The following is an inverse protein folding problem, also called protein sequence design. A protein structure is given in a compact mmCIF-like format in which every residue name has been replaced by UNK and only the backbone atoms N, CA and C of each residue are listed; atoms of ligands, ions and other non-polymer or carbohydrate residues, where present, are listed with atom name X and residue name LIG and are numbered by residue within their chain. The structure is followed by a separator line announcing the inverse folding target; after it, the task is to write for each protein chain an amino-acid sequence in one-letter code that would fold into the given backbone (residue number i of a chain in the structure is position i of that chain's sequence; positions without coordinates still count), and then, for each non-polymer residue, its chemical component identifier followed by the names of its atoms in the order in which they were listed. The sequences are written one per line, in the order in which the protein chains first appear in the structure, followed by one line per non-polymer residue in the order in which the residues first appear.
data_IF_507532622222
#
_entry.id   IF_507532622222
#
_cell.length_a   1.000
_cell.length_b   1.000
_cell.length_c   1.000
_cell.angle_alpha   90.00
_cell.angle_beta   90.00
_cell.angle_gamma   90.00
#
_symmetry.space_group_name_H-M   'P 1'
#
loop_
_entity.id
_entity.type
_entity.pdbx_description
1 polymer ?
#
# COMPACT_ATOMS: atom_id res chain seq x y z
N UNK A 1 -15.76 -14.29 2.99
CA UNK A 1 -15.69 -14.83 1.97
C UNK A 1 -15.38 -13.47 0.93
N UNK A 2 -15.63 -12.78 1.32
CA UNK A 2 -15.94 -11.22 0.07
C UNK A 2 -14.49 -10.70 -0.04
N UNK A 3 -13.84 -11.01 1.67
CA UNK A 3 -11.97 -10.26 1.02
C UNK A 3 -11.45 -11.16 0.67
N UNK A 4 -11.39 -12.38 0.94
CA UNK A 4 -10.80 -13.44 0.06
C UNK A 4 -10.59 -13.53 -1.01
N UNK A 5 -11.93 -13.10 -2.12
CA UNK A 5 -12.12 -13.01 -3.11
C UNK A 5 -11.48 -11.75 -3.94
N UNK A 6 -11.61 -10.57 -2.96
CA UNK A 6 -10.76 -9.19 -3.66
C UNK A 6 -9.46 -9.27 -3.54
N UNK A 7 -9.06 -9.77 -2.46
CA UNK A 7 -7.20 -10.22 -2.52
C UNK A 7 -7.17 -11.06 -3.40
N UNK A 8 -7.87 -12.10 -4.23
CA UNK A 8 -7.35 -12.97 -5.14
C UNK A 8 -7.41 -12.00 -6.12
N UNK A 9 -8.36 -11.51 -6.44
CA UNK A 9 -8.16 -10.44 -7.80
C UNK A 9 -7.01 -9.17 -7.91
N UNK A 10 -6.94 -8.55 -6.65
CA UNK A 10 -5.49 -7.67 -6.59
C UNK A 10 -4.64 -8.76 -6.91
N UNK A 11 -4.11 -9.73 -6.86
CA UNK A 11 -3.04 -10.60 -6.44
C UNK A 11 -2.93 -10.91 -8.37
N UNK A 12 -3.84 -11.28 -9.07
CA UNK A 12 -3.90 -11.17 -10.34
C UNK A 12 -3.60 -10.15 -10.67
N UNK A 13 -4.12 -9.11 -10.83
CA UNK A 13 -3.69 -7.68 -11.36
C UNK A 13 -1.76 -6.87 -10.78
N UNK A 14 -1.74 -8.01 -9.63
CA UNK A 14 0.05 -7.44 -9.37
C UNK A 14 0.49 -8.29 -10.66
N UNK A 15 0.24 -9.34 -10.69
CA UNK A 15 0.98 -10.13 -11.48
C UNK A 15 0.81 -10.08 -13.15
N UNK A 16 -0.48 -9.52 -13.40
CA UNK A 16 -0.37 -8.93 -14.99
C UNK A 16 -0.26 -7.49 -15.36
N UNK A 17 0.15 -6.85 -14.14
CA UNK A 17 0.85 -5.42 -14.22
C UNK A 17 2.40 -4.76 -13.66
N UNK A 18 2.85 -6.01 -12.88
CA UNK A 18 4.25 -5.59 -12.51
C UNK A 18 5.11 -5.49 -13.71
N UNK A 19 5.14 -5.25 -14.60
CA UNK A 19 6.19 -5.65 -15.49
C UNK A 19 6.15 -4.18 -16.17
N UNK A 20 4.68 -3.55 -16.10
CA UNK A 20 4.77 -2.79 -16.60
C UNK A 20 4.94 -0.98 -16.23
N UNK A 21 4.68 -1.22 -14.51
CA UNK A 21 4.91 0.08 -13.64
C UNK A 21 6.31 0.10 -13.25
N UNK A 22 6.58 0.58 -13.57
CA UNK A 22 8.39 1.30 -12.97
C UNK A 22 8.90 1.81 -12.38
N UNK A 23 7.37 2.72 -11.97
CA UNK A 23 8.11 3.64 -10.40
C UNK A 23 6.87 3.46 -9.29
N UNK A 24 8.05 4.01 -8.56
CA UNK A 24 7.23 3.88 -6.90
C UNK A 24 6.01 4.40 -6.50
N UNK A 25 5.82 5.68 -7.01
CA UNK A 25 4.37 6.27 -7.00
C UNK A 25 3.69 5.34 -7.77
N UNK A 26 3.74 4.67 -8.55
CA UNK A 26 2.62 4.09 -9.58
C UNK A 26 2.39 2.50 -8.92
N UNK A 27 3.15 2.05 -8.45
CA UNK A 27 3.50 0.54 -7.17
C UNK A 27 2.10 1.32 -6.75
N UNK A 28 2.50 2.22 -5.59
CA UNK A 28 1.74 2.63 -4.33
C UNK A 28 0.27 2.76 -4.81
N UNK A 29 -0.13 3.40 -5.76
CA UNK A 29 -1.30 4.11 -6.69
C UNK A 29 -2.08 2.76 -7.09
N UNK A 30 -1.39 1.57 -7.74
CA UNK A 30 -1.90 1.19 -8.74
C UNK A 30 -2.08 -0.43 -7.64
N UNK A 31 -1.37 -0.89 -6.42
CA UNK A 31 -1.75 -1.66 -5.73
C UNK A 31 -1.21 -1.81 -4.38
N UNK A 32 -0.66 -0.62 -4.26
CA UNK A 32 -1.16 -0.49 -2.40
C UNK A 32 -2.18 0.04 -1.60
N UNK A 33 -2.23 1.37 -2.90
CA UNK A 33 -4.08 2.01 -2.45
C UNK A 33 -4.96 0.87 -2.30
N UNK A 34 -5.73 0.38 -3.68
CA UNK A 34 -6.54 -1.00 -3.56
C UNK A 34 -5.86 -1.56 -2.53
N UNK A 35 -4.96 -2.25 -2.19
CA UNK A 35 -4.40 -3.31 -1.08
C UNK A 35 -5.13 -2.73 0.17
N UNK A 36 -5.13 -1.19 0.82
CA UNK A 36 -5.17 -0.75 2.09
C UNK A 36 -6.79 -0.59 1.94
N UNK A 37 -7.64 0.05 0.76
CA UNK A 37 -8.89 0.25 0.43
C UNK A 37 -9.77 -0.93 0.45
N UNK A 38 -9.05 -2.73 0.00
CA UNK A 38 -9.83 -3.74 0.76
C UNK A 38 -10.18 -4.20 1.77
N UNK A 39 -8.56 -3.55 2.60
CA UNK A 39 -8.71 -3.91 3.94
C UNK A 39 -9.65 -2.97 4.81
N UNK A 40 -10.79 -2.17 4.13
CA UNK A 40 -12.22 -1.34 4.91
C UNK A 40 -11.64 -0.36 4.77
N UNK A 41 -10.25 0.60 4.80
CA UNK A 41 -9.58 1.60 5.03
C UNK A 41 -10.21 2.78 3.87
N UNK A 42 -10.46 3.98 4.45
CA UNK A 42 -10.71 5.15 3.15
C UNK A 42 -9.14 5.86 2.98
N UNK A 43 -8.68 5.59 1.63
CA UNK A 43 -7.67 6.12 0.88
C UNK A 43 -7.44 7.69 0.66
N UNK A 44 -8.66 8.23 0.50
CA UNK A 44 -9.03 9.77 0.60
C UNK A 44 -8.60 10.73 2.27
N UNK A 45 -9.24 9.36 3.14
CA UNK A 45 -8.93 10.22 4.50
C UNK A 45 -7.32 10.19 5.31
N UNK A 46 -7.30 11.70 5.38
CA UNK A 46 -5.87 11.45 5.81
C UNK A 46 -5.44 11.42 7.22
N UNK A 47 -6.87 10.87 7.98
CA UNK A 47 -6.47 10.46 9.18
C UNK A 47 -6.59 8.92 9.22
N UNK A 48 -6.95 8.58 8.49
CA UNK A 48 -6.91 6.66 8.29
C UNK A 48 -5.12 6.69 7.99
N UNK A 49 -5.55 6.86 6.49
CA UNK A 49 -4.33 6.79 5.71
C UNK A 49 -3.45 7.85 5.13
N UNK A 50 -2.55 8.28 6.22
CA UNK A 50 -0.90 9.05 5.95
C UNK A 50 -0.30 8.56 4.84
N UNK A 51 -0.12 9.57 3.01
CA UNK A 51 0.88 9.38 2.61
C UNK A 51 2.31 9.18 3.08
N UNK A 52 3.61 8.72 2.77
CA UNK A 52 4.63 8.93 2.94
C UNK A 52 4.90 9.20 4.67
N UNK A 53 4.45 8.35 5.34
CA UNK A 53 4.06 8.52 6.84
C UNK A 53 5.58 8.22 7.22
N UNK A 54 6.18 8.57 7.86
CA UNK A 54 7.50 8.19 8.34
C UNK A 54 7.50 7.73 9.60
N UNK A 55 6.99 6.68 10.18
CA UNK A 55 7.36 5.81 11.18
C UNK A 55 8.71 6.14 11.66
N UNK A 56 9.18 7.09 12.26
CA UNK A 56 10.22 7.31 13.50
C UNK A 56 10.15 5.80 13.97
N UNK A 57 10.48 5.20 13.53
CA UNK A 57 11.03 3.61 14.69
C UNK A 57 12.34 3.81 15.39
N UNK A 58 12.57 4.48 16.64
CA UNK A 58 13.87 5.22 16.79
C UNK A 58 15.14 4.39 16.76
N UNK A 59 15.63 4.86 15.95
CA UNK A 59 17.08 4.39 15.72
C UNK A 59 17.74 5.64 16.04
N UNK A 60 17.53 6.45 17.06
CA UNK A 60 18.39 7.01 18.18
C UNK A 60 19.35 5.87 19.13
N UNK A 61 19.74 4.65 18.47
CA UNK A 61 21.20 4.08 19.45
C UNK A 61 22.16 5.48 19.29
N UNK A 62 22.64 5.60 20.51
CA UNK A 62 23.52 6.92 20.79
C UNK A 62 24.74 6.77 20.37
N UNK A 63 25.32 7.57 19.60
CA UNK A 63 26.77 7.76 19.67
C UNK A 63 27.22 8.78 20.07
N UNK A 64 27.99 9.02 21.65
CA UNK A 64 28.87 10.03 22.16
C UNK A 64 29.49 10.96 21.23
#
# INVERSE_FOLDING_TARGET
MEIQSQLRALSEKVDQLKDQIGTEEATKTAFVLPFIHQLGYDIFNPTEVVPEFTADIGLKKEKR
#
